data_IF_859405614561
#
_entry.id   IF_859405614561
#
_cell.length_a   1.000
_cell.length_b   1.000
_cell.length_c   1.000
_cell.angle_alpha   90.00
_cell.angle_beta   90.00
_cell.angle_gamma   90.00
#
_symmetry.space_group_name_H-M   'P 1'
#
loop_
_entity.id
_entity.type
_entity.pdbx_description
1 polymer ?
#
# COMPACT_ATOMS: atom_id res chain seq x y z
N UNK A 1 -23.05 -8.44 5.17
CA UNK A 1 -23.33 -7.41 5.98
C UNK A 1 -22.29 -6.83 6.66
N UNK A 2 -20.99 -6.02 6.36
CA UNK A 2 -20.21 -5.35 7.14
C UNK A 2 -20.62 -5.24 8.34
N UNK A 3 -20.85 -5.30 10.04
CA UNK A 3 -20.99 -4.95 11.19
C UNK A 3 -20.43 -3.41 11.44
N UNK A 4 -20.42 -2.52 12.41
CA UNK A 4 -19.42 -1.64 12.77
C UNK A 4 -18.33 -1.92 13.41
N UNK A 5 -18.32 -3.31 14.30
CA UNK A 5 -17.39 -3.65 14.95
C UNK A 5 -16.17 -4.25 13.84
N UNK A 6 -16.62 -4.80 12.56
CA UNK A 6 -15.68 -5.01 11.43
C UNK A 6 -14.79 -4.14 10.73
N UNK A 7 -15.96 -3.39 10.78
CA UNK A 7 -15.28 -1.56 10.23
C UNK A 7 -14.21 -1.15 11.00
N UNK A 8 -14.95 -1.01 12.05
CA UNK A 8 -13.77 -0.32 13.27
C UNK A 8 -12.66 -1.29 13.34
N UNK A 9 -12.66 -2.39 13.13
CA UNK A 9 -11.16 -3.43 13.50
C UNK A 9 -10.92 -3.16 11.98
N UNK A 10 -10.95 -3.18 11.02
CA UNK A 10 -10.41 -2.96 9.25
C UNK A 10 -9.71 -1.53 9.40
N UNK A 11 -10.33 -0.37 9.93
CA UNK A 11 -9.88 0.45 9.99
C UNK A 11 -8.62 0.96 11.01
N UNK A 12 -8.76 -0.02 12.44
CA UNK A 12 -8.29 0.16 13.40
C UNK A 12 -6.37 -0.62 13.24
N UNK A 13 -6.72 -1.63 12.08
CA UNK A 13 -5.17 -2.60 11.67
C UNK A 13 -4.76 -1.75 10.81
N UNK A 14 -5.82 -1.57 9.50
CA UNK A 14 -5.14 -1.09 8.36
C UNK A 14 -4.61 0.48 8.47
N UNK A 15 -5.51 1.01 8.78
CA UNK A 15 -4.80 2.89 9.10
C UNK A 15 -4.72 3.57 10.12
N UNK A 16 -5.20 3.09 11.30
CA UNK A 16 -5.02 3.91 12.53
C UNK A 16 -3.67 3.07 12.96
N UNK A 17 -3.22 1.80 12.81
CA UNK A 17 -2.17 1.82 13.35
C UNK A 17 -1.18 1.87 12.60
N UNK A 18 -0.90 2.22 11.03
CA UNK A 18 -0.21 2.69 10.37
C UNK A 18 0.30 4.60 10.80
N UNK A 19 -1.04 5.28 11.10
CA UNK A 19 -0.68 6.87 11.83
C UNK A 19 -0.11 6.40 12.92
N UNK A 20 -0.35 5.65 13.79
CA UNK A 20 0.21 5.15 15.11
C UNK A 20 1.60 5.21 14.99
N UNK A 21 2.46 4.34 14.00
CA UNK A 21 3.62 4.31 13.78
C UNK A 21 4.61 5.67 12.65
N UNK A 22 3.91 6.03 11.94
CA UNK A 22 4.52 7.37 11.56
C UNK A 22 4.36 8.11 12.59
N UNK A 23 3.77 8.56 13.59
CA UNK A 23 3.24 9.12 14.41
C UNK A 23 4.47 9.03 15.62
N UNK A 24 4.97 8.34 15.79
CA UNK A 24 6.23 7.72 16.62
C UNK A 24 7.41 7.38 16.04
N UNK A 25 7.46 7.34 14.72
CA UNK A 25 8.75 7.81 13.78
C UNK A 25 9.17 8.82 13.67
N UNK A 26 8.06 9.73 13.03
CA UNK A 26 8.82 10.84 12.60
C UNK A 26 9.06 12.01 13.64
N UNK A 27 9.54 12.50 14.74
CA UNK A 27 10.15 13.17 15.97
C UNK A 27 11.60 12.36 15.66
N UNK A 28 11.71 11.36 15.34
CA UNK A 28 13.50 10.85 15.11
C UNK A 28 13.96 10.99 13.73
N UNK A 29 12.99 11.24 12.81
CA UNK A 29 13.14 11.52 11.30
C UNK A 29 13.73 13.00 11.02
N UNK A 30 12.72 13.54 11.79
CA UNK A 30 12.76 15.16 11.71
C UNK A 30 14.36 15.58 12.25
N UNK A 31 14.34 15.23 13.74
CA UNK A 31 15.65 15.64 14.07
C UNK A 31 16.63 14.99 13.00
N UNK A 32 17.02 13.70 12.75
CA UNK A 32 18.00 13.22 11.68
C UNK A 32 17.99 14.09 10.15
N UNK A 33 17.11 14.74 9.84
CA UNK A 33 16.60 15.43 8.17
C UNK A 33 16.59 14.51 7.40
N UNK A 34 16.15 13.24 7.96
CA UNK A 34 16.12 11.77 7.10
C UNK A 34 15.02 10.72 7.31
N UNK A 35 14.50 10.19 6.78
CA UNK A 35 13.42 9.41 6.69
C UNK A 35 13.08 9.21 5.36
N UNK A 36 12.62 7.33 5.26
CA UNK A 36 11.44 6.99 4.41
C UNK A 36 10.80 6.55 5.16
N UNK A 37 9.52 6.74 4.71
CA UNK A 37 7.75 6.12 4.91
C UNK A 37 7.52 5.26 3.93
N UNK A 38 7.29 4.40 4.04
CA UNK A 38 6.49 3.49 3.15
C UNK A 38 5.41 2.70 3.50
N UNK A 39 4.04 3.53 3.11
CA UNK A 39 2.99 2.09 2.75
C UNK A 39 2.63 1.23 2.10
N UNK A 40 2.04 0.43 2.50
CA UNK A 40 1.66 -0.51 1.82
C UNK A 40 0.01 -0.70 1.19
N UNK A 41 -0.86 -0.14 0.39
CA UNK A 41 -2.11 0.05 0.31
C UNK A 41 -2.16 -1.03 -0.54
N UNK A 42 -3.02 -1.05 -1.93
CA UNK A 42 -3.97 -1.83 -2.29
C UNK A 42 -4.50 -1.79 -3.42
N UNK A 43 -4.68 -2.02 -4.96
CA UNK A 43 -5.34 -1.68 -5.94
C UNK A 43 -6.71 -1.46 -5.94
N UNK A 44 -7.58 -1.78 -4.66
CA UNK A 44 -8.76 -1.67 -4.00
C UNK A 44 -8.91 -0.17 -3.24
N UNK A 45 -7.49 0.30 -3.25
CA UNK A 45 -7.25 1.77 -2.07
C UNK A 45 -7.37 2.70 -3.87
N UNK A 46 -7.06 2.25 -4.76
CA UNK A 46 -7.23 3.16 -5.97
C UNK A 46 -8.36 2.88 -6.63
N UNK A 47 -8.89 1.71 -6.36
CA UNK A 47 -10.51 1.85 -7.23
C UNK A 47 -11.83 1.38 -6.51
N UNK A 48 -11.63 0.84 -5.55
CA UNK A 48 -12.34 0.64 -4.85
C UNK A 48 -12.63 -1.00 -4.87
N UNK A 49 -12.86 -2.10 -4.53
CA UNK A 49 -13.41 -3.42 -4.64
C UNK A 49 -14.85 -3.88 -4.78
N UNK A 50 -15.88 -4.45 -4.92
CA UNK A 50 -16.73 -5.12 -4.72
C UNK A 50 -16.48 -6.14 -3.28
N UNK A 51 -17.49 -6.10 -2.63
CA UNK A 51 -17.54 -6.72 -1.43
C UNK A 51 -16.17 -6.53 -0.59
N UNK A 52 -15.54 -5.23 -0.33
CA UNK A 52 -14.15 -5.00 0.33
C UNK A 52 -14.57 -3.60 0.48
N UNK A 53 -15.77 -2.78 1.26
CA UNK A 53 -16.26 -1.29 1.82
C UNK A 53 -15.20 -1.40 2.29
N UNK A 54 -15.07 -1.81 3.49
CA UNK A 54 -13.93 -1.35 4.90
C UNK A 54 -12.61 -1.73 4.70
N UNK A 55 -12.26 -2.66 3.64
CA UNK A 55 -10.67 -2.63 3.22
C UNK A 55 -10.46 -1.61 2.47
N UNK A 56 -11.39 -1.30 0.97
CA UNK A 56 -10.73 -0.51 0.60
C UNK A 56 -10.43 1.31 0.64
N UNK A 57 -11.72 1.22 1.92
CA UNK A 57 -11.97 2.48 2.76
C UNK A 57 -10.12 2.70 3.33
N UNK A 58 -9.85 2.08 3.85
CA UNK A 58 -8.40 1.73 4.82
C UNK A 58 -7.65 2.04 4.01
N UNK A 59 -7.09 1.21 2.97
CA UNK A 59 -6.90 1.38 1.93
C UNK A 59 -6.46 2.66 0.85
N UNK A 60 -7.39 2.97 0.85
CA UNK A 60 -7.51 4.41 -0.01
C UNK A 60 -7.28 5.63 1.26
N UNK A 61 -7.43 5.57 2.18
CA UNK A 61 -7.24 6.11 3.69
C UNK A 61 -5.36 6.48 3.71
N UNK A 62 -4.87 5.03 3.60
CA UNK A 62 -3.39 5.04 3.64
C UNK A 62 -2.40 5.81 2.46
N UNK A 63 -3.60 5.99 1.04
CA UNK A 63 -2.97 6.77 -0.14
C UNK A 63 -3.61 8.00 0.29
N UNK A 64 -4.20 8.17 0.85
CA UNK A 64 -4.19 9.55 1.71
C UNK A 64 -3.22 10.52 2.96
N UNK A 65 -3.17 9.38 3.49
CA UNK A 65 -2.21 9.75 4.67
C UNK A 65 -0.74 10.10 3.95
N UNK A 66 0.05 9.14 3.16
CA UNK A 66 1.15 9.08 2.52
C UNK A 66 1.03 10.49 2.00
N UNK A 67 0.37 11.26 0.55
CA UNK A 67 -0.11 12.35 0.32
C UNK A 67 0.06 13.69 1.23
N UNK A 68 -0.49 13.53 2.67
CA UNK A 68 -0.38 14.44 3.47
C UNK A 68 0.97 14.47 4.08
N UNK A 69 0.90 13.80 4.50
CA UNK A 69 2.97 13.21 5.01
C UNK A 69 3.87 13.49 4.23
N UNK A 70 3.90 13.26 3.19
CA UNK A 70 4.65 13.76 1.88
C UNK A 70 4.98 15.08 1.93
N UNK A 71 3.97 15.96 1.84
CA UNK A 71 3.78 17.44 1.49
C UNK A 71 4.44 17.90 2.97
N UNK A 72 3.82 17.07 4.24
CA UNK A 72 4.44 18.32 5.61
C UNK A 72 5.47 17.94 5.74
N UNK A 73 6.03 16.51 5.17
CA UNK A 73 7.47 16.04 5.72
C UNK A 73 8.65 16.44 4.98
N UNK A 74 8.38 16.83 3.89
CA UNK A 74 9.22 17.03 2.56
C UNK A 74 10.32 17.94 3.01
N UNK A 75 10.38 19.05 3.14
CA UNK A 75 10.87 20.34 3.95
C UNK A 75 12.18 19.55 5.37
N UNK A 76 11.49 18.73 5.90
CA UNK A 76 12.15 17.68 6.92
C UNK A 76 13.17 16.57 6.16
N UNK A 77 13.40 16.66 4.97
CA UNK A 77 13.98 15.76 4.42
C UNK A 77 13.26 14.28 4.41
N UNK A 78 12.31 13.85 4.43
CA UNK A 78 11.56 12.67 4.33
C UNK A 78 10.79 12.50 3.58
N UNK A 79 10.91 11.54 2.71
CA UNK A 79 9.65 11.24 1.65
C UNK A 79 8.82 9.67 2.49
N UNK A 80 7.76 10.19 1.66
CA UNK A 80 6.58 9.15 1.86
C UNK A 80 6.17 8.49 0.47
N UNK A 81 6.03 7.10 0.53
CA UNK A 81 5.41 6.72 -0.63
C UNK A 81 4.83 5.30 -0.49
N UNK A 82 3.67 5.45 -1.32
CA UNK A 82 2.69 4.34 -1.32
C UNK A 82 2.98 2.98 -2.35
N UNK A 83 2.84 2.06 -2.10
CA UNK A 83 2.83 0.56 -2.80
C UNK A 83 1.55 0.42 -3.09
N UNK A 84 0.63 0.22 -4.11
CA UNK A 84 -0.18 -0.30 -4.08
C UNK A 84 -0.08 -1.85 -5.16
N UNK A 85 -0.42 -3.03 -4.88
CA UNK A 85 -0.21 -4.13 -4.87
C UNK A 85 -1.40 -4.42 -5.75
N UNK A 86 -1.67 -5.14 -6.67
CA UNK A 86 -2.61 -5.83 -7.76
C UNK A 86 -2.37 -7.54 -6.69
N UNK A 87 -2.88 -8.30 -7.86
CA UNK A 87 -3.04 -9.87 -7.20
C UNK A 87 -2.05 -10.30 -6.87
N UNK A 88 -1.67 -10.69 -5.84
CA UNK A 88 0.16 -11.09 -5.56
C UNK A 88 -0.23 -12.58 -4.80
N UNK A 89 1.01 -13.36 -5.31
CA UNK A 89 0.71 -14.99 -4.66
C UNK A 89 1.74 -14.85 -3.35
N UNK A 90 0.55 -14.90 -2.65
CA UNK A 90 1.01 -15.01 -1.16
C UNK A 90 -0.03 -15.95 0.07
N UNK A 91 0.36 -16.07 1.17
CA UNK A 91 -0.90 -16.80 1.89
C UNK A 91 -2.10 -16.56 1.72
N UNK A 92 -2.31 -15.37 1.85
CA UNK A 92 -3.67 -14.70 1.50
C UNK A 92 -4.66 -15.64 0.66
N UNK A 93 -3.71 -16.04 -0.52
CA UNK A 93 -4.31 -17.01 -1.66
C UNK A 93 -4.64 -18.00 -1.33
N UNK A 94 -4.28 -18.67 -0.39
CA UNK A 94 -4.15 -20.15 0.46
C UNK A 94 -5.85 -20.55 0.17
N UNK A 95 -6.66 -20.03 0.46
CA UNK A 95 -8.20 -20.01 0.12
C UNK A 95 -8.85 -20.29 -1.20
N UNK A 96 -8.01 -19.57 -2.32
CA UNK A 96 -8.39 -19.42 -3.92
C UNK A 96 -7.72 -20.91 -4.69
N UNK A 97 -9.01 -21.60 -4.81
CA UNK A 97 -8.17 -23.12 -6.15
C UNK A 97 -7.23 -22.70 -7.45
N UNK A 98 -6.80 -23.51 -8.00
CA UNK A 98 -6.08 -23.19 -9.17
C UNK A 98 -6.92 -22.56 -10.10
N UNK A 99 -8.53 -23.27 -10.27
CA UNK A 99 -9.11 -22.13 -11.21
C UNK A 99 -9.54 -20.95 -11.21
N UNK A 100 -9.45 -20.09 -9.81
CA UNK A 100 -9.97 -18.77 -9.10
C UNK A 100 -8.66 -18.07 -9.69
N UNK A 101 -7.56 -18.82 -9.24
CA UNK A 101 -5.83 -18.06 -9.77
C UNK A 101 -5.50 -18.18 -10.88
N UNK A 102 -5.94 -19.08 -12.11
CA UNK A 102 -5.67 -18.72 -13.28
C UNK A 102 -6.70 -18.08 -13.87
N UNK A 103 -7.88 -18.15 -13.37
CA UNK A 103 -8.92 -16.54 -14.06
C UNK A 103 -8.45 -15.24 -13.22
N UNK A 104 -7.73 -15.07 -12.62
CA UNK A 104 -7.28 -13.86 -12.06
C UNK A 104 -6.17 -13.79 -12.71
N UNK A 105 -5.85 -14.65 -13.15
CA UNK A 105 -3.93 -14.47 -13.98
C UNK A 105 -4.24 -14.41 -15.48
N UNK A 106 -5.49 -14.49 -15.77
CA UNK A 106 -6.31 -14.03 -17.36
C UNK A 106 -6.81 -12.63 -17.12
N UNK A 107 -7.18 -11.86 -16.31
CA UNK A 107 -7.99 -11.27 -15.81
C UNK A 107 -6.64 -9.96 -16.06
N UNK A 108 -5.39 -10.06 -15.67
CA UNK A 108 -4.33 -9.40 -15.54
C UNK A 108 -3.46 -9.10 -16.65
N UNK A 109 -3.16 -8.43 -17.11
CA UNK A 109 -3.14 -8.06 -18.52
C UNK A 109 -0.92 -8.62 -18.58
N UNK A 110 -0.58 -8.83 -17.93
CA UNK A 110 0.68 -9.16 -18.20
C UNK A 110 0.32 -10.93 -17.85
N UNK A 111 -0.61 -11.44 -17.98
CA UNK A 111 -1.15 -12.65 -18.07
C UNK A 111 -0.79 -13.69 -16.49
N UNK A 112 -0.29 -13.32 -15.83
CA UNK A 112 0.13 -13.88 -14.27
C UNK A 112 -0.12 -13.34 -13.07
N UNK A 113 -0.38 -13.72 -11.77
CA UNK A 113 0.28 -12.99 -10.38
C UNK A 113 1.68 -12.47 -10.47
N UNK A 114 1.69 -11.47 -9.12
CA UNK A 114 2.29 -11.20 -9.11
C UNK A 114 2.91 -12.04 -7.82
N UNK A 115 3.98 -11.59 -7.75
CA UNK A 115 5.31 -12.18 -6.32
C UNK A 115 5.22 -11.35 -5.32
N UNK A 116 5.46 -11.84 -3.96
CA UNK A 116 5.89 -10.98 -2.94
C UNK A 116 7.40 -9.74 -3.37
N UNK A 117 8.28 -10.69 -3.88
CA UNK A 117 9.48 -10.08 -3.89
C UNK A 117 9.19 -9.43 -5.21
N UNK A 118 8.48 -9.05 -6.38
CA UNK A 118 8.28 -8.17 -6.77
C UNK A 118 7.48 -6.67 -6.49
N UNK A 119 6.91 -6.72 -5.45
CA UNK A 119 6.78 -5.50 -4.30
C UNK A 119 7.93 -5.13 -3.61
N UNK A 120 8.34 -6.50 -2.77
CA UNK A 120 9.96 -5.80 -2.18
C UNK A 120 11.01 -5.35 -3.07
N UNK A 121 11.01 -5.75 -4.30
CA UNK A 121 12.18 -4.72 -4.86
C UNK A 121 11.77 -3.03 -5.12
N UNK A 122 10.43 -3.33 -5.33
CA UNK A 122 10.28 -2.03 -5.67
C UNK A 122 10.02 -1.34 -3.99
N UNK A 123 9.96 -1.74 -2.77
CA UNK A 123 10.11 -0.99 -1.29
C UNK A 123 11.34 -0.74 -1.37
N UNK A 124 12.18 -1.84 -1.62
CA UNK A 124 13.85 -1.49 -1.16
C UNK A 124 14.61 -0.47 -2.04
N UNK A 125 14.02 -0.42 -3.62
CA UNK A 125 14.24 0.90 -4.11
C UNK A 125 13.87 2.18 -3.60
N UNK A 126 12.49 1.97 -3.52
CA UNK A 126 12.03 3.24 -2.39
C UNK A 126 12.71 3.35 -1.04
N UNK A 127 13.04 2.63 0.02
CA UNK A 127 14.02 2.90 0.88
C UNK A 127 15.45 3.68 0.80
N UNK A 128 15.50 3.38 -0.49
CA UNK A 128 17.22 3.83 -1.23
C UNK A 128 17.47 5.30 -1.16
N UNK A 129 19.03 5.51 -1.30
CA UNK A 129 19.28 6.62 -1.29
C UNK A 129 18.69 7.26 -2.90
N UNK A 130 18.80 6.30 -3.85
CA UNK A 130 18.41 7.05 -4.97
C UNK A 130 16.54 6.83 -5.84
N UNK A 131 15.84 7.14 -4.49
CA UNK A 131 14.96 7.70 -3.96
C UNK A 131 14.46 8.96 -3.58
N UNK A 132 15.82 9.41 -3.08
CA UNK A 132 15.10 11.18 -2.64
C UNK A 132 14.53 12.10 -3.05
N UNK A 133 14.27 12.16 -4.43
CA UNK A 133 13.04 12.90 -5.08
C UNK A 133 11.66 12.38 -5.43
N UNK A 134 11.64 11.24 -4.76
CA UNK A 134 10.75 10.64 -5.04
C UNK A 134 9.48 10.83 -3.69
N UNK A 135 8.62 11.51 -3.75
CA UNK A 135 7.84 11.46 -2.43
C UNK A 135 6.30 11.80 -2.64
N UNK A 136 5.01 11.32 -1.95
CA UNK A 136 3.75 11.64 -2.30
C UNK A 136 3.22 10.68 -3.56
N UNK A 137 4.07 9.34 -4.29
CA UNK A 137 3.39 8.91 -4.88
C UNK A 137 2.70 7.69 -4.44
N UNK A 138 1.65 6.95 -5.40
CA UNK A 138 1.30 6.13 -5.22
C UNK A 138 1.31 4.73 -6.78
N UNK A 139 2.77 3.75 -6.19
CA UNK A 139 2.88 3.22 -7.12
C UNK A 139 2.00 1.70 -7.41
N UNK A 140 1.31 1.53 -8.45
CA UNK A 140 0.94 0.30 -8.94
C UNK A 140 1.69 -1.04 -9.35
N UNK A 141 1.60 -1.87 -8.28
CA UNK A 141 2.50 -2.98 -8.73
C UNK A 141 1.56 -4.16 -8.96
N UNK A 142 0.75 -3.78 -10.08
CA UNK A 142 -0.76 -4.80 -10.13
C UNK A 142 -0.84 -5.24 -11.24
N UNK A 143 0.05 -5.62 -12.36
CA UNK A 143 0.30 -6.36 -14.01
C UNK A 143 -0.62 -5.97 -15.03
N UNK A 144 -0.69 -4.13 -14.57
CA UNK A 144 -1.63 -3.58 -15.60
C UNK A 144 -3.25 -3.63 -15.48
N UNK A 145 -3.92 -4.18 -14.14
CA UNK A 145 -4.69 -4.48 -13.74
C UNK A 145 -5.67 -2.94 -13.41
N UNK A 146 -4.59 -2.00 -12.63
CA UNK A 146 -5.23 -0.62 -12.57
C UNK A 146 -4.50 -0.02 -13.07
N UNK A 147 -4.30 1.17 -14.35
CA UNK A 147 -4.09 2.01 -14.69
C UNK A 147 -4.24 3.47 -14.73
#
# INVERSE_FOLDING_TARGET
DITPEEWQHMLDVNLTGAFNLCQLALPGMIRRKAGRILTVSSMWGQTGGSCEVHYSAAKAGLIGLTKALAKEEGPSGITVNCVAPGVIETDMMAAFTAEDKAALAEETPVGRLGSADEVAELLVFLAGENAGYITGQVFGVNGGLVI
#
